data_IF_225381246672
#
_entry.id   IF_225381246672
#
_cell.length_a   1.000
_cell.length_b   1.000
_cell.length_c   1.000
_cell.angle_alpha   90.00
_cell.angle_beta   90.00
_cell.angle_gamma   90.00
#
_symmetry.space_group_name_H-M   'P 1'
#
loop_
_entity.id
_entity.type
_entity.pdbx_description
1 polymer ?
#
# COMPACT_ATOMS: atom_id res chain seq x y z
N UNK A 1 14.50 -0.89 34.08
CA UNK A 1 14.77 -1.62 33.21
C UNK A 1 14.85 -0.53 32.18
N UNK A 2 15.62 0.05 31.08
CA UNK A 2 15.87 0.85 30.37
C UNK A 2 15.42 0.71 28.99
N UNK A 3 14.45 0.93 28.77
CA UNK A 3 14.16 0.63 27.67
C UNK A 3 14.71 1.31 26.45
N UNK A 4 15.32 0.96 25.34
CA UNK A 4 16.34 1.07 24.40
C UNK A 4 15.99 2.09 24.05
N UNK A 5 16.87 3.50 23.98
CA UNK A 5 16.81 4.59 23.01
C UNK A 5 17.65 4.07 21.98
N UNK A 6 16.71 3.89 20.87
CA UNK A 6 16.81 3.13 19.71
C UNK A 6 18.41 3.38 19.30
N UNK A 7 19.26 2.80 18.79
CA UNK A 7 20.81 3.23 18.23
C UNK A 7 20.55 4.41 16.54
N UNK A 8 21.03 5.40 17.02
CA UNK A 8 20.68 6.12 15.70
C UNK A 8 20.87 5.38 14.64
N UNK A 9 21.54 4.69 14.15
CA UNK A 9 21.80 3.72 12.74
C UNK A 9 20.76 2.99 12.60
N UNK A 10 20.44 2.23 13.52
CA UNK A 10 18.84 1.56 13.29
C UNK A 10 17.54 2.58 13.07
N UNK A 11 17.27 3.76 13.71
CA UNK A 11 16.72 4.39 12.77
C UNK A 11 16.54 4.67 11.19
N UNK A 12 18.18 4.56 10.85
CA UNK A 12 18.37 5.34 9.36
C UNK A 12 18.13 4.05 8.42
N UNK A 13 17.97 2.80 8.69
CA UNK A 13 17.82 1.74 8.17
C UNK A 13 16.24 1.55 7.68
N UNK A 14 15.53 1.76 8.28
CA UNK A 14 13.77 1.81 8.23
C UNK A 14 13.68 2.89 7.22
N UNK A 15 14.36 4.13 6.81
CA UNK A 15 13.73 5.36 5.84
C UNK A 15 14.80 4.81 4.59
N UNK A 16 15.40 4.07 4.27
CA UNK A 16 16.04 3.86 3.44
C UNK A 16 15.59 3.65 1.97
N UNK A 17 15.68 3.79 1.03
CA UNK A 17 15.43 3.10 -0.14
C UNK A 17 16.26 1.78 -0.41
N UNK A 18 15.18 1.08 -0.36
CA UNK A 18 15.07 -0.27 -1.19
C UNK A 18 15.55 -0.53 -2.59
N UNK A 19 16.31 -1.40 -3.22
CA UNK A 19 16.05 -1.61 -4.99
C UNK A 19 15.28 -2.69 -4.76
N UNK A 20 14.68 -3.16 -6.40
CA UNK A 20 13.94 -3.73 -6.59
C UNK A 20 14.41 -5.29 -6.86
N UNK A 21 14.00 -6.46 -6.65
CA UNK A 21 14.73 -7.46 -6.39
C UNK A 21 13.30 -8.30 -6.86
N UNK A 22 13.68 -8.35 -8.23
CA UNK A 22 12.62 -9.10 -9.33
C UNK A 22 12.89 -10.46 -9.60
N UNK A 23 14.12 -10.75 -9.30
CA UNK A 23 14.29 -12.23 -9.34
C UNK A 23 14.42 -12.91 -7.87
N UNK A 24 13.60 -13.54 -7.82
CA UNK A 24 13.44 -14.27 -6.24
C UNK A 24 15.07 -14.71 -5.83
N UNK A 25 15.22 -13.94 -4.50
CA UNK A 25 16.54 -14.66 -3.41
C UNK A 25 16.28 -15.59 -2.74
N UNK A 26 17.55 -16.20 -2.73
CA UNK A 26 17.19 -17.33 -2.06
C UNK A 26 17.45 -16.96 0.01
N UNK A 27 16.82 -16.78 0.52
CA UNK A 27 17.07 -16.42 2.00
C UNK A 27 17.33 -17.47 3.04
N UNK A 28 19.18 -18.09 3.52
CA UNK A 28 19.54 -18.62 4.19
C UNK A 28 19.39 -18.01 5.36
N UNK A 29 18.90 -19.35 6.36
CA UNK A 29 18.51 -18.69 8.10
C UNK A 29 20.00 -19.34 8.33
N UNK A 30 20.40 -18.10 9.60
CA UNK A 30 21.49 -18.60 10.11
C UNK A 30 21.24 -18.98 11.77
N UNK A 31 20.93 -20.53 11.78
CA UNK A 31 20.60 -21.45 12.70
C UNK A 31 19.23 -22.23 12.13
N UNK A 32 18.72 -23.28 12.83
CA UNK A 32 17.73 -24.16 12.89
C UNK A 32 16.75 -24.12 11.71
N UNK A 33 16.53 -25.12 10.98
CA UNK A 33 15.62 -24.78 9.81
C UNK A 33 14.36 -24.06 9.61
N UNK A 34 13.58 -24.18 8.85
CA UNK A 34 12.28 -23.49 8.72
C UNK A 34 11.16 -24.69 9.54
N UNK A 35 10.40 -24.66 10.35
CA UNK A 35 9.88 -25.36 10.69
C UNK A 35 8.57 -26.32 9.16
N UNK A 36 8.99 -27.63 9.24
CA UNK A 36 8.29 -28.55 7.82
C UNK A 36 6.59 -28.48 7.89
N UNK A 37 6.44 -28.06 8.63
CA UNK A 37 4.66 -27.11 8.19
C UNK A 37 4.62 -25.88 7.88
N UNK A 38 5.52 -24.93 8.05
CA UNK A 38 5.42 -23.92 7.60
C UNK A 38 5.78 -23.72 6.39
N UNK A 39 4.58 -23.51 5.31
CA UNK A 39 4.81 -23.65 3.95
C UNK A 39 3.44 -22.26 3.43
N UNK A 40 3.79 -21.46 2.44
CA UNK A 40 2.62 -20.39 2.05
C UNK A 40 3.80 -19.21 1.67
N UNK A 41 2.88 -17.98 1.44
CA UNK A 41 3.36 -16.74 0.67
C UNK A 41 2.99 -15.88 1.56
N UNK A 42 3.80 -14.91 2.24
CA UNK A 42 3.59 -14.04 2.87
C UNK A 42 4.19 -12.38 1.69
N UNK A 43 2.87 -11.80 1.88
CA UNK A 43 3.23 -10.85 0.81
C UNK A 43 2.78 -9.44 2.07
N UNK A 44 3.75 -8.51 2.00
CA UNK A 44 3.85 -7.26 2.45
C UNK A 44 4.01 -6.31 2.07
N UNK A 45 2.92 -4.91 2.00
CA UNK A 45 3.03 -3.83 1.46
C UNK A 45 3.76 -2.98 2.51
N UNK A 46 4.17 -1.88 1.97
CA UNK A 46 4.55 -0.76 2.34
C UNK A 46 5.79 0.19 2.19
N UNK A 47 6.23 0.78 2.39
CA UNK A 47 7.07 2.55 2.12
C UNK A 47 8.28 1.17 1.49
N UNK A 48 8.60 1.89 0.74
CA UNK A 48 9.88 0.83 0.12
C UNK A 48 11.17 2.18 -0.51
N UNK A 49 10.71 3.03 -1.44
CA UNK A 49 11.12 3.90 -1.95
C UNK A 49 11.17 5.40 -1.50
N UNK A 50 12.23 6.23 -0.63
CA UNK A 50 12.30 7.53 -0.02
C UNK A 50 12.72 8.75 -0.52
N UNK A 51 13.29 8.60 -1.66
CA UNK A 51 14.49 9.44 -2.32
C UNK A 51 14.12 9.68 -3.57
N UNK A 52 13.77 10.91 -3.99
CA UNK A 52 14.17 11.42 -5.84
C UNK A 52 15.32 12.59 -5.56
N UNK A 53 15.75 12.02 -6.90
CA UNK A 53 17.21 13.14 -6.69
C UNK A 53 17.88 13.68 -5.18
N UNK A 54 17.85 14.81 -5.25
CA UNK A 54 18.24 15.33 -3.64
C UNK A 54 16.78 15.51 -2.64
N UNK A 55 15.81 15.07 -2.81
CA UNK A 55 14.88 14.93 -2.28
C UNK A 55 14.58 13.64 -1.22
N UNK A 56 14.80 14.02 -0.06
CA UNK A 56 14.15 12.82 0.63
C UNK A 56 12.15 12.93 1.31
N UNK A 57 11.30 11.91 1.65
CA UNK A 57 10.62 11.88 2.26
C UNK A 57 10.69 12.18 3.60
N UNK A 58 9.91 12.99 4.34
CA UNK A 58 9.99 13.58 5.37
C UNK A 58 9.13 12.84 6.79
N UNK A 59 8.34 12.04 6.19
CA UNK A 59 7.43 11.19 6.91
C UNK A 59 7.11 9.66 6.22
N UNK A 60 7.21 8.14 6.96
CA UNK A 60 7.25 7.26 6.06
C UNK A 60 6.13 6.61 5.39
N UNK A 61 4.91 7.22 5.81
CA UNK A 61 4.16 6.75 4.83
C UNK A 61 3.99 7.75 3.52
N UNK A 62 4.94 8.78 3.03
CA UNK A 62 5.15 9.58 1.72
C UNK A 62 6.69 8.43 1.21
N UNK A 63 7.12 7.61 1.53
CA UNK A 63 7.82 6.59 1.00
C UNK A 63 6.82 5.61 -0.31
N UNK A 64 7.63 5.73 -1.32
CA UNK A 64 6.68 4.75 -2.67
C UNK A 64 6.39 3.42 -1.71
N UNK A 65 5.06 3.00 -2.38
CA UNK A 65 5.02 1.94 -1.79
C UNK A 65 5.63 0.55 -2.47
N UNK A 66 6.09 -0.42 -1.66
CA UNK A 66 6.95 -1.71 -2.23
C UNK A 66 6.31 -2.68 -1.58
N UNK A 67 5.97 -3.75 -2.68
CA UNK A 67 5.93 -5.39 -2.01
C UNK A 67 6.98 -6.20 -1.76
N UNK A 68 6.60 -6.71 -0.74
CA UNK A 68 7.71 -7.67 -0.71
C UNK A 68 7.57 -8.95 -0.31
N UNK A 69 7.22 -10.19 -1.14
CA UNK A 69 6.75 -11.46 -1.04
C UNK A 69 8.11 -12.12 -0.43
N UNK A 70 7.82 -13.11 0.59
CA UNK A 70 8.38 -14.10 1.00
C UNK A 70 7.58 -15.55 0.88
N UNK A 71 8.35 -16.42 0.15
CA UNK A 71 7.67 -17.83 -0.31
C UNK A 71 8.27 -18.72 0.45
N UNK A 72 8.05 -19.26 1.22
CA UNK A 72 8.42 -20.49 1.94
C UNK A 72 7.66 -21.77 1.17
N UNK A 73 8.63 -22.60 0.41
CA UNK A 73 8.07 -24.26 -0.31
C UNK A 73 9.05 -24.85 0.10
N UNK A 74 8.72 -26.29 -0.40
CA UNK A 74 9.55 -27.16 -0.58
C UNK A 74 10.94 -27.27 -1.86
N UNK A 75 11.92 -28.13 -1.05
CA UNK A 75 13.33 -27.77 -2.19
C UNK A 75 13.90 -28.99 -1.70
N UNK A 76 14.50 -29.73 -2.46
CA UNK A 76 15.67 -30.49 -2.37
C UNK A 76 15.52 -31.46 -0.74
N UNK A 77 16.55 -30.08 -0.31
CA UNK A 77 16.73 -30.17 1.16
C UNK A 77 16.20 -29.74 2.41
N UNK A 78 14.57 -29.88 2.22
CA UNK A 78 14.16 -29.60 2.93
C UNK A 78 12.51 -28.11 2.37
N UNK A 79 12.84 -26.87 3.27
CA UNK A 79 12.13 -26.00 3.34
C UNK A 79 12.95 -24.92 3.07
N UNK A 80 12.85 -23.71 1.90
CA UNK A 80 13.54 -22.94 1.46
C UNK A 80 12.59 -21.39 1.64
N UNK A 81 13.12 -20.62 2.07
CA UNK A 81 12.34 -18.71 1.68
C UNK A 81 13.12 -18.46 0.47
N UNK A 82 12.47 -18.16 -0.50
CA UNK A 82 12.65 -16.87 -1.43
C UNK A 82 12.10 -15.80 -1.08
N UNK A 83 12.90 -14.34 -1.43
CA UNK A 83 12.41 -13.34 -1.55
C UNK A 83 12.41 -12.32 -2.52
N UNK A 84 11.44 -11.77 -2.76
CA UNK A 84 11.46 -10.67 -4.08
C UNK A 84 10.78 -9.27 -3.32
N UNK A 85 10.78 -8.44 -4.19
CA UNK A 85 10.12 -6.88 -4.05
C UNK A 85 10.52 -6.17 -5.37
N UNK A 86 9.07 -5.70 -5.49
CA UNK A 86 8.73 -4.44 -6.40
C UNK A 86 7.88 -3.33 -5.61
N UNK A 87 8.35 -2.25 -6.54
CA UNK A 87 7.66 -1.08 -6.38
C UNK A 87 5.88 -1.07 -6.98
N UNK A 88 5.05 -0.42 -6.33
CA UNK A 88 4.01 -0.86 -7.19
C UNK A 88 3.70 0.56 -8.15
N UNK A 89 3.91 -0.04 -9.08
CA UNK A 89 3.83 1.08 -10.97
C UNK A 89 2.35 2.59 -10.41
N UNK A 90 2.80 3.46 -9.97
CA UNK A 90 1.47 4.51 -9.89
C UNK A 90 1.81 5.57 -10.42
N UNK A 91 0.59 6.47 -11.06
CA UNK A 91 1.01 7.71 -11.37
C UNK A 91 1.93 8.33 -10.93
N UNK A 92 1.76 8.50 -9.07
CA UNK A 92 2.78 9.61 -8.40
C UNK A 92 3.92 9.09 -8.00
N UNK A 93 4.56 7.32 -8.36
CA UNK A 93 5.75 7.23 -8.44
C UNK A 93 6.52 7.60 -10.18
N UNK A 94 5.77 7.70 -11.04
CA UNK A 94 6.07 7.75 -12.41
C UNK A 94 6.42 9.17 -12.48
N UNK A 95 5.62 10.36 -11.98
CA UNK A 95 5.99 12.12 -11.97
C UNK A 95 6.96 12.06 -11.12
N UNK A 96 7.38 11.53 -10.04
CA UNK A 96 8.18 11.89 -8.93
C UNK A 96 9.07 11.25 -9.51
N UNK A 97 9.85 10.14 -10.58
CA UNK A 97 10.69 9.52 -11.45
C UNK A 97 10.95 10.62 -12.29
N UNK A 98 10.55 10.94 -13.20
CA UNK A 98 10.03 12.12 -14.42
C UNK A 98 10.89 13.59 -13.68
N UNK A 99 10.40 14.17 -12.28
CA UNK A 99 10.78 15.22 -12.37
C UNK A 99 12.19 15.16 -11.05
N UNK A 100 12.10 13.85 -10.60
CA UNK A 100 13.11 13.76 -9.48
C UNK A 100 13.23 14.09 -8.58
N UNK A 101 12.10 14.56 -7.80
CA UNK A 101 11.42 15.32 -6.71
C UNK A 101 9.76 15.01 -6.51
N UNK A 102 9.63 15.16 -4.96
CA UNK A 102 7.97 14.88 -4.58
C UNK A 102 7.16 15.79 -5.20
N UNK A 103 6.08 15.13 -6.60
CA UNK A 103 5.38 15.78 -7.28
C UNK A 103 3.94 16.25 -6.75
N UNK A 104 3.62 15.34 -5.75
CA UNK A 104 2.63 15.45 -4.54
C UNK A 104 3.14 15.86 -3.20
N UNK A 105 1.73 16.14 -2.53
CA UNK A 105 1.49 16.69 -1.17
C UNK A 105 1.43 15.01 -0.24
N UNK A 106 1.90 14.79 0.28
CA UNK A 106 2.61 13.63 1.05
C UNK A 106 1.51 14.00 2.13
N UNK A 107 2.10 13.16 3.86
CA UNK A 107 1.13 12.93 4.82
C UNK A 107 2.54 14.05 5.66
N UNK A 108 3.44 14.10 5.65
CA UNK A 108 4.34 15.40 5.77
C UNK A 108 5.24 15.64 5.16
N UNK A 109 5.72 15.01 3.87
CA UNK A 109 6.36 15.59 2.65
C UNK A 109 5.67 16.92 1.66
N UNK A 110 6.22 17.68 1.86
CA UNK A 110 5.56 18.73 1.20
C UNK A 110 5.93 18.86 -0.86
N UNK A 111 5.39 18.61 -1.60
CA UNK A 111 5.41 18.88 -2.93
C UNK A 111 6.71 19.71 -2.78
N UNK A 112 7.42 19.46 -3.70
CA UNK A 112 9.01 20.40 -3.58
C UNK A 112 8.69 21.89 -4.09
N UNK A 113 7.42 22.06 -5.13
CA UNK A 113 7.44 23.32 -5.80
C UNK A 113 6.07 24.13 -5.22
N UNK A 114 5.66 23.52 -4.11
CA UNK A 114 4.32 24.59 -3.97
C UNK A 114 3.86 25.48 -2.83
N UNK A 115 3.40 26.58 -3.01
CA UNK A 115 3.19 27.25 -2.76
C UNK A 115 2.04 26.98 -1.37
N UNK A 116 1.59 27.69 -0.38
CA UNK A 116 0.54 27.76 0.88
C UNK A 116 -0.54 27.25 0.05
N UNK A 117 -1.50 28.15 -1.15
CA UNK A 117 -2.17 27.99 -1.80
C UNK A 117 -2.70 26.85 -2.54
N UNK A 118 -1.80 26.13 -3.36
CA UNK A 118 -1.74 25.07 -3.97
C UNK A 118 -1.71 23.62 -3.09
N UNK A 119 -0.84 23.97 -1.18
CA UNK A 119 -1.38 22.75 -0.85
C UNK A 119 -2.66 23.15 -0.20
N UNK A 120 -3.36 24.18 0.02
CA UNK A 120 -4.52 23.91 0.51
C UNK A 120 -5.48 23.30 -0.25
N UNK A 121 -5.28 24.28 -1.68
CA UNK A 121 -6.01 23.41 -3.07
C UNK A 121 -6.16 21.69 -2.65
N UNK A 122 -5.29 21.25 -2.80
CA UNK A 122 -4.59 19.65 -2.70
C UNK A 122 -5.64 18.53 -1.69
N UNK A 123 -5.03 19.42 -0.36
CA UNK A 123 -5.78 18.93 0.66
C UNK A 123 -7.78 19.33 0.26
N UNK A 124 -7.82 20.32 -0.46
CA UNK A 124 -9.42 19.96 -0.64
C UNK A 124 -9.83 19.00 -1.75
N UNK A 125 -8.89 18.32 -2.84
CA UNK A 125 -9.59 17.38 -4.33
C UNK A 125 -8.44 16.53 -3.18
N UNK A 126 -9.32 15.68 -3.67
CA UNK A 126 -9.08 13.56 -3.37
C UNK A 126 -8.31 13.76 -4.22
N UNK A 127 -8.17 14.00 -6.02
CA UNK A 127 -7.70 13.75 -6.93
C UNK A 127 -6.42 13.58 -6.82
N UNK A 128 -5.59 14.78 -6.35
CA UNK A 128 -4.51 15.20 -6.23
C UNK A 128 -3.66 14.89 -4.98
N UNK A 129 -4.24 13.81 -4.15
CA UNK A 129 -3.59 13.07 -3.16
C UNK A 129 -2.54 12.35 -3.70
N UNK A 130 -2.85 11.70 -4.80
CA UNK A 130 -1.97 10.72 -5.09
C UNK A 130 -2.27 9.18 -5.15
N UNK A 131 -1.50 8.40 -5.66
CA UNK A 131 -2.16 6.59 -5.76
C UNK A 131 -1.02 5.84 -5.30
N UNK A 132 -0.54 6.57 -4.02
CA UNK A 132 0.32 5.64 -3.14
C UNK A 132 -0.09 4.39 -2.28
N UNK A 133 -0.08 3.60 -3.04
CA UNK A 133 -0.56 2.49 -2.08
C UNK A 133 -0.40 1.74 -1.38
N UNK A 134 0.25 2.21 -0.09
CA UNK A 134 1.47 2.03 0.83
C UNK A 134 0.85 1.53 2.05
N UNK A 135 0.02 1.53 2.43
CA UNK A 135 -0.21 0.54 3.83
C UNK A 135 -0.92 -0.80 3.70
N UNK A 136 -1.91 -1.58 2.97
CA UNK A 136 -2.38 -2.66 2.97
C UNK A 136 -1.87 -3.78 1.61
N UNK A 137 -1.78 -4.91 1.50
CA UNK A 137 -2.08 -5.91 0.49
C UNK A 137 -3.41 -6.27 1.02
N UNK A 138 -4.46 -6.50 0.36
CA UNK A 138 -5.84 -7.33 0.16
C UNK A 138 -6.15 -7.99 -0.61
N UNK A 139 -6.77 -9.47 -0.22
CA UNK A 139 -7.01 -9.97 -1.24
C UNK A 139 -8.34 -10.33 -1.03
N UNK A 140 -9.27 -10.52 -2.43
CA UNK A 140 -10.61 -10.64 -2.69
C UNK A 140 -10.47 -11.76 -3.77
N UNK A 141 -11.46 -12.29 -3.42
CA UNK A 141 -11.40 -14.21 -4.45
C UNK A 141 -10.09 -14.52 -5.21
N UNK A 142 -8.90 -14.53 -4.80
CA UNK A 142 -7.45 -14.75 -5.44
C UNK A 142 -7.06 -13.67 -6.43
N UNK A 143 -7.82 -12.36 -6.49
CA UNK A 143 -6.94 -11.09 -6.71
C UNK A 143 -6.22 -10.37 -5.67
N UNK A 144 -5.28 -9.72 -5.88
CA UNK A 144 -4.41 -9.37 -4.91
C UNK A 144 -4.33 -7.68 -5.30
N UNK A 145 -4.32 -7.03 -4.59
CA UNK A 145 -4.67 -5.23 -4.27
C UNK A 145 -3.30 -4.51 -3.31
N UNK A 146 -2.74 -3.41 -3.89
CA UNK A 146 -2.15 -2.74 -2.83
C UNK A 146 -3.49 -1.59 -2.56
N UNK A 147 -3.37 -1.52 -1.33
CA UNK A 147 -4.61 -0.30 -0.81
C UNK A 147 -3.84 0.66 0.10
N UNK A 148 -4.22 1.61 0.25
CA UNK A 148 -4.59 2.91 1.29
C UNK A 148 -6.25 3.05 1.33
N UNK A 149 -6.23 4.96 2.30
CA UNK A 149 -7.83 5.25 2.44
C UNK A 149 -8.20 5.93 1.65
N UNK A 150 -7.52 5.51 0.23
CA UNK A 150 -8.40 5.83 -0.69
C UNK A 150 -9.61 4.97 -1.58
N UNK A 151 -10.37 5.39 -2.14
CA UNK A 151 -11.95 4.60 -2.25
C UNK A 151 -11.65 3.66 -3.75
N UNK A 152 -10.15 3.57 -4.19
CA UNK A 152 -9.74 3.18 -5.43
C UNK A 152 -8.37 1.86 -4.99
N UNK A 153 -8.27 0.82 -5.63
CA UNK A 153 -6.62 -0.21 -4.95
C UNK A 153 -6.04 -0.31 -6.47
N UNK A 154 -4.91 -0.74 -6.57
CA UNK A 154 -3.97 -1.45 -7.19
C UNK A 154 -3.90 -3.02 -7.73
N UNK A 155 -4.71 -3.10 -8.40
CA UNK A 155 -4.24 -5.00 -8.31
C UNK A 155 -2.89 -5.18 -8.97
N UNK A 156 -2.11 -6.49 -8.38
CA UNK A 156 -0.99 -7.18 -8.75
C UNK A 156 -0.58 -8.34 -8.61
N UNK A 157 0.17 -9.08 -9.55
CA UNK A 157 0.64 -10.36 -9.40
C UNK A 157 0.91 -11.18 -8.30
N UNK A 158 0.60 -11.83 -7.58
CA UNK A 158 1.15 -12.24 -6.29
C UNK A 158 2.30 -12.53 -6.66
N UNK A 159 2.80 -13.62 -7.86
CA UNK A 159 3.77 -14.45 -8.03
C UNK A 159 4.76 -13.40 -8.50
N UNK A 160 4.84 -12.46 -9.53
CA UNK A 160 5.71 -11.31 -10.08
C UNK A 160 5.56 -10.32 -9.21
N UNK A 161 5.02 -9.67 -8.45
CA UNK A 161 4.63 -8.42 -7.72
C UNK A 161 4.13 -7.09 -8.80
N UNK A 162 3.94 -7.85 -9.70
CA UNK A 162 3.75 -6.85 -11.48
C UNK A 162 2.70 -6.39 -11.27
N UNK A 163 2.38 -5.10 -10.84
CA UNK A 163 1.16 -4.16 -10.77
C UNK A 163 0.78 -4.26 -12.44
N UNK A 164 -0.69 -4.55 -12.60
CA UNK A 164 -1.42 -4.91 -13.48
C UNK A 164 -2.54 -3.76 -13.92
N UNK A 165 -3.10 -2.86 -12.63
CA UNK A 165 -4.01 -2.12 -12.89
C UNK A 165 -4.75 -1.65 -11.87
N UNK A 166 -5.82 0.00 -11.59
CA UNK A 166 -6.19 0.84 -10.89
C UNK A 166 -7.74 -0.19 -10.95
N UNK A 167 -8.32 -0.48 -9.98
CA UNK A 167 -9.66 -0.62 -9.71
C UNK A 167 -10.88 0.38 -8.56
N UNK A 168 -11.64 1.25 -8.94
CA UNK A 168 -12.37 2.38 -8.89
C UNK A 168 -13.25 1.31 -7.87
N UNK A 169 -13.46 1.62 -6.40
CA UNK A 169 -14.29 1.15 -5.60
C UNK A 169 -15.72 2.07 -5.69
N UNK A 170 -15.41 3.20 -5.99
CA UNK A 170 -16.26 4.24 -6.29
C UNK A 170 -17.37 4.39 -7.33
N UNK A 171 -16.84 3.16 -7.94
CA UNK A 171 -17.56 3.34 -9.36
C UNK A 171 -18.62 1.91 -8.74
N UNK A 172 -19.00 0.81 -7.55
CA UNK A 172 -19.63 0.40 -6.87
C UNK A 172 -20.61 0.70 -6.12
N UNK A 173 -19.65 1.32 -5.46
CA UNK A 173 -20.27 2.26 -4.18
C UNK A 173 -20.45 3.21 -4.44
N UNK A 174 -21.52 4.25 -4.91
CA UNK A 174 -21.58 5.96 -5.25
C UNK A 174 -21.29 6.61 -3.80
N UNK A 175 -21.03 7.79 -4.09
CA UNK A 175 -20.20 8.88 -3.12
C UNK A 175 -19.06 7.96 -2.13
N UNK A 176 -18.64 7.32 -2.02
CA UNK A 176 -17.29 7.02 -1.76
C UNK A 176 -16.55 7.80 -1.74
N UNK A 177 -15.49 8.56 -0.63
CA UNK A 177 -14.80 8.87 -0.77
C UNK A 177 -13.37 8.75 0.01
N UNK A 178 -13.04 7.95 1.02
CA UNK A 178 -12.19 6.94 1.87
C UNK A 178 -12.94 5.87 2.58
N UNK A 179 -11.98 4.59 2.47
CA UNK A 179 -12.05 3.67 2.95
C UNK A 179 -11.15 3.36 3.99
N UNK A 180 -11.30 2.39 4.77
CA UNK A 180 -10.04 1.91 5.73
C UNK A 180 -9.66 0.47 5.23
N UNK A 181 -8.02 0.97 5.09
CA UNK A 181 -6.68 -0.02 3.91
C UNK A 181 -7.14 -1.38 4.92
N UNK A 182 -8.11 -1.75 6.07
CA UNK A 182 -7.55 -3.01 7.32
C UNK A 182 -9.28 -3.38 6.93
N UNK A 183 -9.18 -4.30 6.19
CA UNK A 183 -10.68 -4.96 5.71
C UNK A 183 -10.35 -5.96 6.43
N UNK A 184 -11.76 -6.90 7.23
CA UNK A 184 -12.28 -7.92 7.59
C UNK A 184 -12.46 -9.07 6.98
N UNK A 185 -12.32 -10.57 6.98
CA UNK A 185 -12.44 -11.26 6.36
C UNK A 185 -13.71 -12.43 7.23
N UNK A 186 -14.32 -12.93 6.42
CA UNK A 186 -15.59 -13.89 6.84
C UNK A 186 -14.66 -15.12 6.29
N UNK A 187 -15.08 -16.34 7.15
CA UNK A 187 -14.22 -17.84 6.99
C UNK A 187 -14.66 -18.02 5.60
N UNK A 188 -15.52 -17.53 4.53
CA UNK A 188 -15.61 -17.68 3.16
C UNK A 188 -14.86 -17.14 2.14
N UNK A 189 -13.90 -16.12 2.48
CA UNK A 189 -13.24 -15.09 2.09
C UNK A 189 -13.90 -13.57 1.77
N UNK A 190 -14.94 -13.71 2.18
CA UNK A 190 -15.72 -12.33 2.05
C UNK A 190 -15.81 -11.78 2.39
N UNK A 191 -14.98 -10.25 1.84
CA UNK A 191 -14.42 -8.90 2.62
C UNK A 191 -15.33 -8.14 3.23
N UNK A 192 -15.20 -7.74 4.35
CA UNK A 192 -16.06 -6.57 4.85
C UNK A 192 -15.35 -5.47 5.24
N UNK A 193 -15.55 -4.17 4.45
CA UNK A 193 -14.70 -2.94 5.04
C UNK A 193 -16.04 -1.69 5.47
N UNK A 194 -14.85 -0.74 5.95
CA UNK A 194 -16.02 0.44 6.48
C UNK A 194 -15.46 1.42 5.84
N UNK A 195 -16.11 2.47 5.28
CA UNK A 195 -15.90 3.60 4.26
C UNK A 195 -16.70 4.84 4.57
N UNK A 196 -15.94 6.13 3.97
CA UNK A 196 -17.05 7.65 3.95
C UNK A 196 -17.24 7.51 2.82
N UNK A 197 -18.56 8.17 2.80
CA UNK A 197 -18.89 8.61 1.86
C UNK A 197 -19.61 9.83 1.91
N UNK A 198 -19.73 10.19 0.84
CA UNK A 198 -20.46 12.04 0.67
C UNK A 198 -22.01 12.27 -0.21
N UNK A 199 -23.12 12.93 0.14
CA UNK A 199 -24.33 12.58 -0.96
C UNK A 199 -24.96 12.21 -0.03
N UNK A 200 -26.57 12.37 -1.16
CA UNK A 200 -27.68 11.51 -0.26
C UNK A 200 -27.77 10.15 0.06
N UNK A 201 -28.56 10.37 1.20
CA UNK A 201 -28.74 8.77 1.53
C UNK A 201 -29.81 8.21 0.60
N UNK A 202 -30.02 6.68 0.68
CA UNK A 202 -30.48 5.96 0.07
C UNK A 202 -32.34 6.02 -0.07
N UNK A 203 -32.60 6.38 0.99
CA UNK A 203 -33.61 6.44 1.80
C UNK A 203 -34.20 8.07 1.12
N UNK A 204 -33.31 9.29 0.89
CA UNK A 204 -33.67 10.44 0.59
C UNK A 204 -33.85 11.18 1.85
N UNK A 205 -33.40 10.63 2.89
CA UNK A 205 -33.61 11.67 4.39
C UNK A 205 -32.27 12.17 4.23
N UNK A 206 -31.35 12.85 4.05
CA UNK A 206 -30.71 13.47 3.93
C UNK A 206 -30.31 13.79 2.02
N UNK A 207 -29.83 15.05 2.07
CA UNK A 207 -29.87 15.63 0.78
C UNK A 207 -27.90 16.19 0.37
N UNK A 208 -27.47 15.98 1.78
CA UNK A 208 -26.31 15.91 1.47
C UNK A 208 -25.47 15.52 2.57
N UNK A 209 -23.97 15.27 2.89
CA UNK A 209 -23.56 14.86 4.52
C UNK A 209 -22.54 13.35 4.50
N UNK A 210 -21.64 13.63 5.32
CA UNK A 210 -20.97 12.43 5.33
C UNK A 210 -21.72 11.33 5.93
N UNK A 211 -21.20 10.29 6.05
CA UNK A 211 -21.87 8.64 6.68
C UNK A 211 -20.57 7.61 6.23
N UNK A 212 -20.93 6.83 7.03
CA UNK A 212 -20.56 5.83 7.15
C UNK A 212 -21.02 4.91 6.75
N UNK A 213 -20.15 4.05 5.85
CA UNK A 213 -20.84 2.52 4.94
C UNK A 213 -20.07 1.70 5.34
N UNK A 214 -20.56 0.50 6.03
CA UNK A 214 -20.03 -0.46 6.00
C UNK A 214 -20.81 -1.34 4.74
N UNK A 215 -19.86 -2.25 4.09
CA UNK A 215 -20.19 -3.07 2.74
C UNK A 215 -19.01 -3.91 3.17
N UNK A 216 -19.77 -4.86 1.76
CA UNK A 216 -18.91 -6.31 1.72
C UNK A 216 -18.66 -6.31 0.23
N UNK A 217 -17.78 -7.11 -0.27
CA UNK A 217 -17.45 -7.14 -1.72
C UNK A 217 -16.82 -8.82 -1.81
N UNK A 218 -17.71 -9.08 -2.71
CA UNK A 218 -17.61 -10.86 -3.11
C UNK A 218 -16.70 -10.90 -4.31
N UNK A 219 -16.43 -9.82 -5.07
CA UNK A 219 -15.92 -9.59 -6.48
C UNK A 219 -15.76 -7.89 -6.40
N UNK A 220 -14.70 -7.51 -6.41
CA UNK A 220 -13.95 -6.10 -7.59
C UNK A 220 -13.75 -6.73 -9.02
N UNK A 221 -15.08 -6.29 -9.47
CA UNK A 221 -14.91 -6.34 -11.08
C UNK A 221 -14.15 -4.83 -12.01
#
# INVERSE_FOLDING_TARGET
>A
MNFLTPNPMDQGILYKTANEVEKPLEVVGQGGGLPHWLEGTLIRDGPGLFEFGEHSADHAFDGMAMLRRYHIGPQEEGLAMNYSRRLVQSKVLSANREAQMFTKFGVGTPASDTTILKRLQALASQEEGGDNMVVQSIVVHGHYYAATELSFVIEYDPETLTTLGRRDIADMIPGIKLMTPHPMYDPDGTLWNIAMAMGPTKDGSSTSGWRYVVYKVSYLT
#
